data_IF_234564920761
#
_entry.id   IF_234564920761
#
_cell.length_a   1.000
_cell.length_b   1.000
_cell.length_c   1.000
_cell.angle_alpha   90.00
_cell.angle_beta   90.00
_cell.angle_gamma   90.00
#
_symmetry.space_group_name_H-M   'P 1'
#
loop_
_entity.id
_entity.type
_entity.pdbx_description
1 polymer ?
#
# COMPACT_ATOMS: atom_id res chain seq x y z
N UNK A 1 7.18 -21.58 0.29
CA UNK A 1 6.38 -20.58 -0.11
C UNK A 1 6.97 -18.75 0.26
N UNK A 2 6.29 -18.35 0.80
CA UNK A 2 6.25 -16.89 1.30
C UNK A 2 6.03 -17.19 3.03
N UNK A 3 6.66 -16.55 3.81
CA UNK A 3 6.34 -16.27 5.22
C UNK A 3 5.45 -15.80 5.24
N UNK A 4 5.27 -14.26 4.95
CA UNK A 4 4.96 -13.18 4.76
C UNK A 4 4.10 -12.49 3.74
N UNK A 5 2.93 -12.47 3.91
CA UNK A 5 2.43 -11.75 2.84
C UNK A 5 1.64 -10.17 2.83
N UNK A 6 2.05 -9.45 2.66
CA UNK A 6 1.47 -7.87 3.17
C UNK A 6 1.34 -7.32 1.95
N UNK A 7 0.21 -6.36 2.13
CA UNK A 7 -0.38 -5.42 1.36
C UNK A 7 -0.61 -3.90 1.52
N UNK A 8 -1.26 -3.31 0.79
CA UNK A 8 -1.49 -1.96 0.78
C UNK A 8 -3.12 -1.51 1.42
N UNK A 9 -3.70 -2.39 0.70
CA UNK A 9 -5.20 -2.58 1.51
C UNK A 9 -5.69 -3.52 0.63
N UNK A 10 -6.28 -5.01 1.51
CA UNK A 10 -6.92 -5.33 1.06
C UNK A 10 -8.36 -5.85 0.71
N UNK A 11 -9.41 -4.26 0.76
CA UNK A 11 -10.15 -4.39 0.34
C UNK A 11 -10.42 -4.05 -1.35
N UNK A 12 -8.93 -3.75 -1.84
CA UNK A 12 -8.83 -4.04 -2.95
C UNK A 12 -7.92 -5.23 -3.94
N UNK A 13 -7.55 -6.12 -2.76
CA UNK A 13 -7.31 -7.59 -3.09
C UNK A 13 -8.95 -8.23 -3.56
N UNK A 14 -9.62 -8.41 -3.14
CA UNK A 14 -10.76 -9.58 -2.85
C UNK A 14 -11.27 -9.69 -4.57
N UNK A 15 -11.68 -11.10 -4.17
CA UNK A 15 -12.50 -11.64 -5.39
C UNK A 15 -13.27 -11.42 -6.56
N UNK A 16 -14.20 -10.05 -6.05
CA UNK A 16 -14.84 -9.80 -6.66
C UNK A 16 -13.93 -8.21 -7.60
N UNK A 17 -12.52 -8.25 -6.83
CA UNK A 17 -11.79 -7.40 -8.44
C UNK A 17 -11.39 -8.14 -9.39
N UNK A 18 -11.84 -7.12 -10.49
CA UNK A 18 -11.35 -7.47 -11.84
C UNK A 18 -10.27 -7.29 -12.35
N UNK A 19 -9.10 -6.41 -11.71
CA UNK A 19 -7.87 -6.06 -11.86
C UNK A 19 -6.76 -6.41 -10.33
N UNK A 20 -5.42 -6.49 -11.05
CA UNK A 20 -4.39 -6.69 -9.73
C UNK A 20 -4.09 -7.81 -9.91
N UNK A 21 -2.48 -8.31 -9.83
CA UNK A 21 -1.83 -9.27 -10.33
C UNK A 21 -1.97 -10.71 -9.08
N UNK A 22 -2.70 -10.07 -7.60
CA UNK A 22 -3.09 -11.10 -6.77
C UNK A 22 -4.27 -11.67 -7.19
N UNK A 23 -4.97 -11.24 -7.65
CA UNK A 23 -6.40 -11.46 -8.35
C UNK A 23 -6.27 -13.49 -8.58
N UNK A 24 -5.34 -13.81 -9.12
CA UNK A 24 -5.61 -15.56 -9.49
C UNK A 24 -5.46 -16.34 -8.37
N UNK A 25 -4.20 -15.31 -7.21
CA UNK A 25 -3.75 -16.46 -6.24
C UNK A 25 -5.43 -16.18 -5.26
N UNK A 26 -5.83 -14.85 -4.96
CA UNK A 26 -7.18 -14.82 -4.42
C UNK A 26 -8.60 -16.11 -4.85
N UNK A 27 -8.75 -15.69 -5.90
CA UNK A 27 -9.75 -16.55 -6.54
C UNK A 27 -9.62 -18.04 -6.27
N UNK A 28 -8.15 -18.71 -6.57
CA UNK A 28 -8.16 -20.12 -6.51
C UNK A 28 -8.19 -20.08 -4.76
N UNK A 29 -7.96 -18.77 -4.08
CA UNK A 29 -7.96 -19.59 -2.33
C UNK A 29 -7.12 -19.75 -1.98
N UNK A 30 -5.58 -19.50 -2.64
CA UNK A 30 -3.97 -19.26 -2.26
C UNK A 30 -3.91 -18.32 -1.53
N UNK A 31 -4.90 -17.09 -1.37
CA UNK A 31 -4.11 -16.44 -0.22
C UNK A 31 -5.65 -15.95 0.05
N UNK A 32 -6.03 -15.83 1.14
CA UNK A 32 -7.46 -15.28 2.31
C UNK A 32 -6.97 -13.96 3.01
N UNK A 33 -8.31 -13.79 3.51
CA UNK A 33 -7.83 -12.53 4.42
C UNK A 33 -7.42 -12.67 5.82
N UNK A 34 -7.38 -14.03 6.26
CA UNK A 34 -7.30 -14.86 7.40
C UNK A 34 -5.38 -15.50 7.34
N UNK A 35 -4.75 -15.65 6.14
CA UNK A 35 -3.68 -16.33 5.71
C UNK A 35 -2.82 -14.70 4.97
N UNK A 36 -3.93 -13.44 4.69
CA UNK A 36 -2.70 -12.48 4.86
C UNK A 36 -1.85 -11.93 6.20
N UNK A 37 -0.71 -11.40 6.21
CA UNK A 37 0.24 -11.28 7.25
C UNK A 37 -0.48 -10.01 8.02
N UNK A 38 -0.79 -9.04 6.55
CA UNK A 38 -0.72 -7.40 7.49
C UNK A 38 -1.15 -6.85 6.22
N UNK A 39 -1.88 -5.73 6.37
CA UNK A 39 -1.79 -4.01 5.57
C UNK A 39 -0.36 -3.43 5.92
N UNK A 40 0.15 -3.00 5.06
CA UNK A 40 0.94 -2.23 5.58
C UNK A 40 1.08 -0.78 6.78
N UNK A 41 -0.37 -0.18 6.68
CA UNK A 41 -0.61 0.21 7.99
C UNK A 41 -0.56 -0.04 9.02
N UNK A 42 -0.84 -1.34 9.30
CA UNK A 42 -1.06 -2.05 10.17
C UNK A 42 0.35 -2.25 11.15
N UNK A 43 1.50 -2.04 10.12
CA UNK A 43 2.34 -2.66 10.70
C UNK A 43 3.20 -1.29 10.91
N UNK A 44 3.13 0.09 10.12
CA UNK A 44 3.40 1.31 10.55
C UNK A 44 3.02 1.77 11.78
N UNK A 45 1.79 1.31 12.11
CA UNK A 45 1.65 1.89 13.59
C UNK A 45 1.92 0.92 14.49
N UNK A 46 2.51 -0.59 14.13
CA UNK A 46 3.14 -1.37 15.52
C UNK A 46 1.79 -2.42 15.62
N UNK A 47 0.73 -2.56 15.04
CA UNK A 47 -0.49 -3.45 15.27
C UNK A 47 0.07 -4.35 15.16
N UNK A 48 1.12 -4.73 14.25
CA UNK A 48 1.46 -6.19 13.27
C UNK A 48 3.04 -6.18 13.55
N UNK A 49 3.56 -7.07 13.70
CA UNK A 49 5.12 -7.19 12.87
C UNK A 49 5.31 -7.00 11.94
N UNK A 50 6.45 -6.50 11.71
CA UNK A 50 7.20 -6.49 9.89
C UNK A 50 8.19 -7.53 10.08
N UNK A 51 9.44 -7.85 9.48
CA UNK A 51 10.22 -8.69 9.24
C UNK A 51 10.69 -8.87 11.32
N UNK A 52 10.65 -10.05 11.30
CA UNK A 52 11.36 -10.55 12.66
C UNK A 52 12.14 -11.45 12.91
N UNK A 53 12.80 -12.14 11.32
CA UNK A 53 13.69 -12.66 11.12
C UNK A 53 14.42 -12.62 9.63
N UNK A 54 15.98 -12.75 9.74
CA UNK A 54 16.87 -12.59 8.12
C UNK A 54 16.51 -13.78 7.35
N UNK A 55 15.90 -14.57 7.33
CA UNK A 55 15.48 -15.59 6.62
C UNK A 55 13.92 -15.83 6.00
N UNK A 56 13.23 -14.79 6.34
CA UNK A 56 11.94 -14.40 6.13
C UNK A 56 11.72 -13.85 4.50
N UNK A 57 11.27 -14.95 3.91
CA UNK A 57 10.85 -14.38 2.29
C UNK A 57 9.04 -13.48 2.24
N UNK A 58 9.06 -12.35 2.46
CA UNK A 58 8.05 -11.17 2.99
C UNK A 58 7.71 -11.04 1.11
N UNK A 59 6.27 -11.07 0.94
CA UNK A 59 6.12 -10.40 -0.26
C UNK A 59 5.39 -9.38 0.17
N UNK A 60 5.92 -8.18 0.18
CA UNK A 60 4.73 -7.02 -0.30
C UNK A 60 4.37 -6.65 -1.30
N UNK A 61 2.96 -6.65 -1.68
CA UNK A 61 2.24 -5.94 -3.24
C UNK A 61 1.33 -4.92 -2.56
N UNK A 62 1.45 -4.08 -3.27
CA UNK A 62 0.39 -2.46 -3.44
C UNK A 62 0.29 -2.74 -4.59
N UNK A 63 -1.33 -1.78 -4.62
CA UNK A 63 -1.81 -1.61 -5.93
C UNK A 63 -1.44 -0.15 -6.00
N UNK A 64 -1.15 0.55 -5.06
CA UNK A 64 -1.52 2.07 -4.75
C UNK A 64 -2.13 2.77 -4.30
N UNK A 65 -2.35 3.78 -3.28
CA UNK A 65 -3.22 4.26 -2.89
C UNK A 65 -3.36 5.45 -3.18
N UNK A 66 -4.29 6.11 -3.54
CA UNK A 66 -4.49 7.83 -3.87
C UNK A 66 -4.58 8.64 -2.80
N UNK A 67 -4.49 8.38 -1.51
CA UNK A 67 -4.28 9.17 -0.69
C UNK A 67 -2.53 9.37 -0.24
N UNK A 68 -2.01 8.40 -0.45
CA UNK A 68 -0.17 8.64 -0.57
C UNK A 68 0.11 9.69 -1.65
N UNK A 69 -0.46 9.40 -2.95
CA UNK A 69 -0.31 10.57 -3.91
C UNK A 69 -0.65 11.87 -3.37
N UNK A 70 -1.88 12.23 -2.61
CA UNK A 70 -2.43 13.42 -2.09
C UNK A 70 -1.28 13.53 -0.91
N UNK A 71 -1.33 13.01 -0.40
CA UNK A 71 -0.34 13.19 0.80
C UNK A 71 1.46 13.60 0.26
N UNK A 72 1.60 13.12 -0.49
CA UNK A 72 3.26 13.23 -0.98
C UNK A 72 3.05 14.43 -1.46
N UNK A 73 1.92 15.18 -2.73
CA UNK A 73 1.53 16.10 -3.36
C UNK A 73 1.37 17.47 -2.26
N UNK A 74 0.97 17.28 -1.48
CA UNK A 74 0.43 18.30 -0.51
C UNK A 74 2.39 18.78 0.34
N UNK A 75 3.04 17.82 0.08
CA UNK A 75 4.61 17.41 1.24
C UNK A 75 4.92 18.69 0.17
N UNK A 76 5.23 18.24 -1.36
CA UNK A 76 6.14 18.99 -1.98
C UNK A 76 5.53 20.17 -2.43
N UNK A 77 4.18 20.56 -2.25
CA UNK A 77 3.48 21.93 -2.52
C UNK A 77 3.70 22.53 -1.23
N UNK A 78 4.06 21.97 -0.15
CA UNK A 78 4.56 23.32 1.07
C UNK A 78 5.56 23.58 1.14
N UNK A 79 6.54 22.93 0.54
CA UNK A 79 8.49 22.95 0.36
C UNK A 79 8.31 24.09 -0.70
N UNK A 80 7.56 23.64 -1.91
CA UNK A 80 7.63 24.54 -3.02
C UNK A 80 6.79 25.87 -2.68
N UNK A 81 5.87 26.29 -1.80
CA UNK A 81 5.69 27.73 -1.19
C UNK A 81 7.09 28.00 -0.35
N UNK A 82 7.53 27.56 0.65
CA UNK A 82 8.70 27.71 1.21
C UNK A 82 9.68 28.30 0.47
N UNK A 83 10.23 27.54 -0.02
CA UNK A 83 10.97 27.77 -1.42
C UNK A 83 10.98 28.95 -2.26
N UNK A 84 9.54 29.75 -2.74
CA UNK A 84 9.17 30.61 -3.42
C UNK A 84 9.14 29.58 -5.04
N UNK A 85 9.04 28.74 -4.72
CA UNK A 85 8.95 27.94 -6.60
C UNK A 85 7.79 27.92 -6.56
N UNK A 86 6.97 27.61 -8.27
CA UNK A 86 6.22 27.57 -8.82
C UNK A 86 5.42 28.57 -9.48
N UNK A 87 4.22 28.17 -9.55
CA UNK A 87 3.13 29.41 -10.11
C UNK A 87 1.79 29.70 -10.05
N UNK A 88 1.16 30.79 -9.38
CA UNK A 88 0.14 30.51 -8.76
C UNK A 88 -0.62 31.03 -10.00
N UNK A 89 -1.68 30.26 -10.29
CA UNK A 89 -2.64 30.10 -11.37
C UNK A 89 -3.90 30.63 -11.17
N UNK A 90 -4.89 31.23 -12.01
CA UNK A 90 -6.48 31.30 -11.57
C UNK A 90 -6.80 30.50 -11.58
N UNK A 91 -8.02 29.90 -10.71
CA UNK A 91 -9.21 28.93 -10.91
C UNK A 91 -10.42 29.74 -11.63
N UNK A 92 -10.57 29.20 -12.66
CA UNK A 92 -11.78 29.80 -13.87
C UNK A 92 -13.03 28.83 -13.66
#
# INVERSE_FOLDING_TARGET
GMDKVVVDDWAQCRRDDEFGALRPHVRAGLLTEESLHAELGQILIGAKPGRERDDERILFWHRGLGTTDVALAHMLWRRAVEQGVGTRVRYR
#
